data_IF_294881722392
#
_entry.id   IF_294881722392
#
_cell.length_a   1.000
_cell.length_b   1.000
_cell.length_c   1.000
_cell.angle_alpha   90.00
_cell.angle_beta   90.00
_cell.angle_gamma   90.00
#
_symmetry.space_group_name_H-M   'P 1'
#
loop_
_entity.id
_entity.type
_entity.pdbx_description
1 polymer ?
#
# COMPACT_ATOMS: atom_id res chain seq x y z
N UNK A 1 33.49 0.77 13.26
CA UNK A 1 32.07 1.01 12.85
C UNK A 1 31.39 -0.36 12.66
N UNK A 2 32.00 -0.90 11.62
CA UNK A 2 31.94 -2.80 11.04
C UNK A 2 31.83 -3.15 12.27
N UNK A 3 32.39 -3.19 13.62
CA UNK A 3 31.97 -4.20 14.72
C UNK A 3 30.74 -3.45 15.52
N UNK A 4 30.29 -2.84 15.55
CA UNK A 4 29.09 -1.85 16.37
C UNK A 4 27.93 -2.63 15.42
N UNK A 5 27.54 -2.67 13.88
CA UNK A 5 26.86 -3.09 13.17
C UNK A 5 26.60 -4.84 13.58
N UNK A 6 27.54 -5.30 13.57
CA UNK A 6 27.73 -6.70 14.11
C UNK A 6 26.98 -6.84 15.77
N UNK A 7 27.28 -6.47 16.05
CA UNK A 7 26.99 -6.77 17.63
C UNK A 7 25.39 -6.23 17.90
N UNK A 8 25.12 -5.47 17.04
CA UNK A 8 23.85 -4.67 17.46
C UNK A 8 22.70 -6.15 16.43
N UNK A 9 23.44 -6.70 15.34
CA UNK A 9 22.64 -7.60 14.44
C UNK A 9 22.84 -9.05 15.13
N UNK A 10 23.94 -9.26 16.01
CA UNK A 10 24.30 -10.06 17.15
C UNK A 10 23.71 -10.93 18.04
N UNK A 11 22.54 -9.94 18.14
CA UNK A 11 22.01 -10.11 19.37
C UNK A 11 20.44 -10.38 19.57
N UNK A 12 20.00 -10.83 18.08
CA UNK A 12 18.54 -11.51 17.76
C UNK A 12 18.67 -11.64 16.67
N UNK A 13 18.97 -10.53 15.49
CA UNK A 13 19.13 -11.02 13.81
C UNK A 13 19.59 -12.42 13.64
N UNK A 14 20.90 -13.13 14.11
CA UNK A 14 20.97 -14.43 13.52
C UNK A 14 19.81 -15.56 14.09
N UNK A 15 19.34 -15.41 15.00
CA UNK A 15 18.25 -16.14 15.96
C UNK A 15 17.10 -15.92 14.78
N UNK A 16 16.33 -14.98 14.38
CA UNK A 16 15.63 -15.24 13.56
C UNK A 16 15.68 -15.38 12.06
N UNK A 17 16.88 -15.41 11.66
CA UNK A 17 17.30 -15.64 10.20
C UNK A 17 17.38 -17.17 10.13
N UNK A 18 18.14 -17.68 11.17
CA UNK A 18 18.13 -19.17 11.32
C UNK A 18 16.87 -19.84 11.01
N UNK A 19 15.78 -19.62 12.05
CA UNK A 19 14.10 -19.78 12.36
C UNK A 19 13.24 -19.64 10.98
N UNK A 20 14.18 -18.13 10.51
CA UNK A 20 13.44 -18.25 8.76
C UNK A 20 13.95 -19.04 7.57
N UNK A 21 15.05 -19.75 7.82
CA UNK A 21 15.91 -20.85 7.42
C UNK A 21 14.88 -22.05 7.27
N UNK A 22 15.11 -22.38 8.59
CA UNK A 22 14.41 -23.84 9.12
C UNK A 22 12.69 -23.90 8.48
N UNK A 23 12.06 -22.76 8.89
CA UNK A 23 10.42 -22.25 8.24
C UNK A 23 10.74 -23.12 6.09
N UNK A 24 11.75 -21.98 6.20
CA UNK A 24 11.85 -21.85 4.74
C UNK A 24 12.25 -23.38 4.05
N UNK A 25 13.00 -24.51 4.48
CA UNK A 25 13.18 -25.53 4.44
C UNK A 25 12.01 -26.73 4.46
N UNK A 26 11.03 -26.74 5.42
CA UNK A 26 10.36 -27.75 5.93
C UNK A 26 9.15 -27.02 5.15
N UNK A 27 8.53 -25.63 4.92
CA UNK A 27 7.43 -25.66 3.83
C UNK A 27 8.29 -25.25 2.53
N UNK A 28 9.13 -25.04 1.98
CA UNK A 28 9.56 -23.99 0.69
C UNK A 28 9.69 -22.55 0.34
N UNK A 29 10.64 -22.37 -0.55
CA UNK A 29 10.49 -21.16 -0.63
C UNK A 29 9.16 -20.82 -1.21
N UNK A 30 8.30 -21.05 -1.89
CA UNK A 30 7.06 -21.36 -2.80
C UNK A 30 5.68 -20.89 -1.45
N UNK A 31 6.10 -21.28 -0.97
CA UNK A 31 4.67 -21.82 0.31
C UNK A 31 4.35 -20.42 0.86
N UNK A 32 4.98 -19.83 1.33
CA UNK A 32 5.11 -18.27 2.19
C UNK A 32 4.51 -17.26 1.42
N UNK A 33 5.53 -16.90 0.21
CA UNK A 33 4.38 -15.90 -0.97
C UNK A 33 3.12 -16.42 -1.33
N UNK A 34 2.79 -17.89 -1.74
CA UNK A 34 0.93 -18.19 -2.01
C UNK A 34 0.80 -18.17 -0.86
N UNK A 35 0.53 -18.69 -0.10
CA UNK A 35 -0.11 -17.98 1.44
C UNK A 35 -0.27 -16.78 1.68
N UNK A 36 0.57 -15.65 1.82
CA UNK A 36 0.67 -14.49 1.51
C UNK A 36 -0.23 -14.11 0.54
N UNK A 37 -0.01 -14.50 -0.42
CA UNK A 37 -0.98 -13.76 -1.99
C UNK A 37 -2.75 -14.02 -1.60
N UNK A 38 -3.02 -15.60 -0.84
CA UNK A 38 -4.62 -15.98 -0.61
C UNK A 38 -4.80 -15.36 0.42
N UNK A 39 -3.56 -15.30 1.59
CA UNK A 39 -4.60 -13.92 2.69
C UNK A 39 -4.71 -12.63 2.20
N UNK A 40 -3.83 -12.54 1.44
CA UNK A 40 -3.91 -10.56 1.08
C UNK A 40 -4.76 -10.42 0.30
N UNK A 41 -5.43 -11.38 -0.40
CA UNK A 41 -6.39 -11.79 -1.52
C UNK A 41 -8.12 -11.32 -0.52
N UNK A 42 -7.92 -12.27 0.86
CA UNK A 42 -8.52 -12.67 1.42
C UNK A 42 -8.77 -11.32 1.99
N UNK A 43 -8.06 -10.63 3.14
CA UNK A 43 -8.48 -9.34 3.40
C UNK A 43 -8.64 -8.41 2.43
N UNK A 44 -8.12 -8.57 1.53
CA UNK A 44 -8.86 -7.10 0.40
C UNK A 44 -10.29 -7.04 0.21
N UNK A 45 -10.74 -8.69 0.11
CA UNK A 45 -12.09 -8.77 -0.33
C UNK A 45 -13.08 -8.82 0.87
N UNK A 46 -12.49 -8.75 2.23
CA UNK A 46 -13.44 -8.94 3.35
C UNK A 46 -13.40 -7.74 3.45
N UNK A 47 -12.21 -6.39 3.40
CA UNK A 47 -12.28 -4.59 3.55
C UNK A 47 -12.94 -4.64 2.59
N UNK A 48 -13.54 -4.81 1.16
CA UNK A 48 -14.15 -4.37 0.41
C UNK A 48 -15.53 -4.68 0.30
N UNK A 49 -15.79 -6.32 0.80
CA UNK A 49 -17.35 -5.85 1.18
C UNK A 49 -17.84 -5.48 2.26
N UNK A 50 -16.91 -5.18 3.58
CA UNK A 50 -16.93 -4.19 4.92
C UNK A 50 -17.54 -2.99 4.35
N UNK A 51 -17.01 -2.27 3.36
CA UNK A 51 -16.87 -1.17 3.03
C UNK A 51 -18.36 -0.65 1.82
N UNK A 52 -18.65 -1.74 1.30
CA UNK A 52 -19.72 -1.83 0.17
C UNK A 52 -20.90 -2.28 1.63
N UNK A 53 -20.45 -2.83 2.53
CA UNK A 53 -22.07 -2.90 3.33
C UNK A 53 -22.33 -1.68 4.48
N UNK A 54 -21.18 -1.38 4.26
CA UNK A 54 -21.21 0.49 5.45
C UNK A 54 -22.06 1.30 4.23
N UNK A 55 -21.68 1.31 3.10
CA UNK A 55 -22.18 2.37 2.49
C UNK A 55 -23.71 1.88 1.91
N UNK A 56 -24.05 0.18 1.72
CA UNK A 56 -25.50 -0.04 1.88
C UNK A 56 -26.53 0.37 3.16
N UNK A 57 -25.99 -0.04 3.82
CA UNK A 57 -26.30 0.69 5.22
C UNK A 57 -26.55 2.30 5.27
N UNK A 58 -25.65 3.24 4.58
CA UNK A 58 -26.56 4.29 4.53
C UNK A 58 -27.29 4.57 3.33
N UNK A 59 -27.34 4.09 2.56
CA UNK A 59 -28.29 4.00 1.20
C UNK A 59 -28.96 4.36 1.90
N UNK A 60 -29.56 2.44 2.10
CA UNK A 60 -31.47 2.26 2.65
C UNK A 60 -31.97 3.34 3.79
N UNK A 61 -31.22 4.13 4.22
CA UNK A 61 -31.67 5.05 5.41
C UNK A 61 -32.11 6.15 4.41
N UNK A 62 -31.74 6.33 3.31
CA UNK A 62 -31.81 7.57 2.34
C UNK A 62 -32.82 7.58 1.80
N UNK A 63 -33.39 6.33 1.61
CA UNK A 63 -34.50 6.21 0.72
C UNK A 63 -36.12 5.63 0.66
N UNK A 64 -36.45 6.51 2.66
CA UNK A 64 -37.49 6.29 2.78
C UNK A 64 -37.73 8.26 3.03
N UNK A 65 -36.83 8.89 3.32
CA UNK A 65 -37.05 10.47 3.42
C UNK A 65 -36.84 11.15 2.05
N UNK A 66 -37.69 11.73 0.91
CA UNK A 66 -37.98 13.07 0.09
C UNK A 66 -37.11 13.61 -0.62
N UNK A 67 -37.60 13.46 -1.72
CA UNK A 67 -38.19 14.56 -2.65
C UNK A 67 -37.13 15.94 -2.33
N UNK A 68 -36.16 16.04 -2.87
CA UNK A 68 -36.28 17.60 -3.50
C UNK A 68 -34.09 17.98 -3.08
N UNK A 69 -33.67 18.24 -3.65
CA UNK A 69 -33.15 19.57 -4.42
C UNK A 69 -31.93 19.14 -5.13
N UNK A 70 -32.07 19.97 -6.45
CA UNK A 70 -30.64 19.64 -7.14
C UNK A 70 -29.49 21.08 -6.88
N UNK A 71 -28.69 20.76 -6.82
CA UNK A 71 -27.32 21.76 -7.89
C UNK A 71 -26.17 22.07 -6.60
N UNK A 72 -24.75 21.46 -7.06
CA UNK A 72 -23.76 22.54 -7.84
C UNK A 72 -22.35 21.76 -8.52
N UNK A 73 -22.60 21.63 -9.33
CA UNK A 73 -21.54 21.52 -10.40
C UNK A 73 -21.28 22.62 -10.45
N UNK A 74 -19.46 23.17 -10.30
CA UNK A 74 -18.53 23.97 -10.87
C UNK A 74 -17.30 23.50 -10.24
N UNK A 75 -16.92 23.00 -12.27
CA UNK A 75 -15.48 22.52 -12.57
C UNK A 75 -14.92 24.26 -13.10
N UNK A 76 -13.62 24.11 -13.33
CA UNK A 76 -12.64 24.83 -13.63
C UNK A 76 -11.31 25.45 -12.87
N UNK A 77 -10.39 25.12 -13.04
CA UNK A 77 -8.89 25.43 -13.00
C UNK A 77 -8.04 24.55 -13.98
N UNK A 78 -7.56 24.96 -15.18
CA UNK A 78 -6.90 24.76 -15.98
C UNK A 78 -5.50 25.81 -15.62
N UNK A 79 -4.20 24.97 -15.93
CA UNK A 79 -3.23 25.96 -16.22
C UNK A 79 -2.66 26.54 -14.86
N UNK A 80 -1.92 26.00 -14.38
CA UNK A 80 -0.49 26.03 -13.95
C UNK A 80 0.60 25.22 -13.59
N UNK A 81 1.52 24.79 -14.02
CA UNK A 81 3.07 23.95 -14.26
C UNK A 81 3.26 23.14 -14.99
N UNK A 82 3.46 23.91 -16.50
CA UNK A 82 4.76 24.05 -16.72
C UNK A 82 5.76 24.92 -17.07
N UNK A 83 7.02 24.13 -15.77
CA UNK A 83 8.21 25.24 -15.41
C UNK A 83 8.70 24.59 -14.90
N UNK A 84 9.43 23.31 -14.81
CA UNK A 84 10.97 22.60 -14.19
C UNK A 84 11.35 21.40 -14.32
N UNK A 85 11.41 21.65 -15.76
CA UNK A 85 12.28 20.28 -16.82
C UNK A 85 13.25 20.79 -17.86
N UNK A 86 14.22 22.10 -17.90
CA UNK A 86 14.93 22.13 -18.73
C UNK A 86 16.20 22.29 -18.27
N UNK A 87 17.69 22.42 -18.19
CA UNK A 87 18.69 22.67 -17.71
C UNK A 87 19.05 21.50 -16.85
N UNK A 88 19.32 20.33 -16.53
CA UNK A 88 20.79 20.01 -16.92
C UNK A 88 21.39 18.93 -17.94
N UNK A 89 21.79 19.25 -18.71
CA UNK A 89 22.85 18.76 -19.82
C UNK A 89 23.48 19.15 -20.29
N UNK A 90 25.35 19.15 -20.19
CA UNK A 90 25.73 20.24 -20.69
C UNK A 90 26.44 21.01 -20.03
N UNK A 91 27.94 20.86 -19.39
CA UNK A 91 28.80 21.30 -19.30
C UNK A 91 30.21 19.97 -19.28
N UNK A 92 30.42 19.82 -20.90
CA UNK A 92 31.69 19.79 -21.11
C UNK A 92 32.74 21.02 -21.63
N UNK A 93 33.95 21.06 -19.91
CA UNK A 93 35.12 21.24 -20.93
C UNK A 93 35.69 22.35 -19.71
N UNK A 94 36.24 21.68 -18.94
CA UNK A 94 37.70 22.52 -18.23
C UNK A 94 38.55 21.24 -17.87
#
# INVERSE_FOLDING_TARGET
MKTLFILLFSLGAPEVILILIAILLLFGAKRIPELMKSLGKGVKNFKQGMAEAEEEITKDVVENESTKTDKEEKEKKVNKTKKTTKTTKTTKKA
#
